data_IF_010871859881
#
_entry.id   IF_010871859881
#
_cell.length_a   1.000
_cell.length_b   1.000
_cell.length_c   1.000
_cell.angle_alpha   90.00
_cell.angle_beta   90.00
_cell.angle_gamma   90.00
#
_symmetry.space_group_name_H-M   'P 1'
#
loop_
_entity.id
_entity.type
_entity.pdbx_description
1 polymer ?
#
# COMPACT_ATOMS: atom_id res chain seq x y z
N UNK A 1 -23.89 -2.85 -19.40
CA UNK A 1 -22.27 -3.49 -17.95
C UNK A 1 -23.20 -3.21 -17.07
N UNK A 2 -23.85 -3.98 -16.73
CA UNK A 2 -24.86 -3.86 -14.95
C UNK A 2 -23.17 -3.22 -14.13
N UNK A 3 -23.65 -2.01 -13.41
CA UNK A 3 -23.15 -1.46 -12.69
C UNK A 3 -22.21 -2.61 -11.36
N UNK A 4 -21.08 -2.88 -11.44
CA UNK A 4 -20.51 -3.86 -11.15
C UNK A 4 -20.92 -3.76 -9.48
N UNK A 5 -20.70 -1.92 -9.28
CA UNK A 5 -20.32 -1.89 -7.05
C UNK A 5 -21.80 -1.92 -6.85
N UNK A 6 -22.77 -1.68 -7.94
CA UNK A 6 -24.12 -2.24 -7.51
C UNK A 6 -24.58 -3.44 -7.07
N UNK A 7 -24.16 -4.86 -8.56
CA UNK A 7 -23.97 -5.74 -8.55
C UNK A 7 -23.20 -6.70 -7.03
N UNK A 8 -22.25 -6.19 -6.56
CA UNK A 8 -21.82 -6.16 -5.30
C UNK A 8 -22.27 -5.95 -3.98
N UNK A 9 -22.55 -4.64 -4.25
CA UNK A 9 -23.30 -4.03 -2.92
C UNK A 9 -21.78 -2.48 -2.40
N UNK A 10 -21.41 -3.04 -3.03
CA UNK A 10 -19.72 -1.90 -2.69
C UNK A 10 -20.17 -0.28 -2.69
N UNK A 11 -19.59 0.26 -2.50
CA UNK A 11 -19.83 1.79 -2.05
C UNK A 11 -18.68 2.23 -3.16
N UNK A 12 -17.40 1.69 -3.32
CA UNK A 12 -16.41 1.86 -4.29
C UNK A 12 -15.75 0.70 -4.51
N UNK A 13 -14.52 1.13 -5.61
CA UNK A 13 -13.66 -0.15 -6.30
C UNK A 13 -12.77 -0.56 -5.16
N UNK A 14 -12.75 -2.01 -5.17
CA UNK A 14 -11.83 -2.38 -4.09
C UNK A 14 -10.79 -2.64 -4.26
N UNK A 15 -9.84 -1.91 -5.55
CA UNK A 15 -8.68 -2.35 -5.80
C UNK A 15 -8.54 -1.13 -6.80
N UNK A 16 -8.89 0.13 -6.22
CA UNK A 16 -8.81 1.46 -6.54
C UNK A 16 -7.12 1.78 -6.85
N UNK A 17 -6.50 2.48 -7.46
CA UNK A 17 -5.18 2.99 -7.42
C UNK A 17 -4.51 4.23 -6.73
N UNK A 18 -6.25 5.28 -6.37
CA UNK A 18 -6.07 5.85 -5.48
C UNK A 18 -6.47 5.46 -4.66
N UNK A 19 -6.74 4.19 -4.05
CA UNK A 19 -6.68 3.97 -2.47
C UNK A 19 -6.01 4.70 -1.68
N UNK A 20 -6.40 5.03 -0.46
CA UNK A 20 -5.58 5.91 0.27
C UNK A 20 -4.96 4.99 1.11
N UNK A 21 -3.50 5.37 1.70
CA UNK A 21 -3.44 4.66 3.02
C UNK A 21 -3.69 4.25 4.04
N UNK A 22 -4.66 4.97 5.02
CA UNK A 22 -5.35 4.74 5.61
C UNK A 22 -6.69 3.66 5.65
N UNK A 23 -6.64 3.55 4.50
CA UNK A 23 -7.95 2.39 3.75
C UNK A 23 -7.30 1.06 3.63
N UNK A 24 -5.92 1.19 3.21
CA UNK A 24 -5.16 0.01 2.94
C UNK A 24 -5.39 -1.60 4.05
N UNK A 25 -5.50 -2.42 3.26
CA UNK A 25 -5.27 -3.81 4.16
C UNK A 25 -4.38 -4.25 4.87
N UNK A 26 -3.82 -4.33 5.68
CA UNK A 26 -2.44 -4.99 6.66
C UNK A 26 -2.38 -6.33 6.22
N UNK A 27 -1.68 -6.75 4.77
CA UNK A 27 -1.59 -8.44 5.49
C UNK A 27 -0.18 -8.60 5.49
N UNK A 28 0.16 -9.53 5.79
CA UNK A 28 1.74 -10.18 6.56
C UNK A 28 2.60 -9.49 5.51
N UNK A 29 2.80 -9.94 4.20
CA UNK A 29 3.55 -9.44 3.44
C UNK A 29 3.44 -7.77 3.19
N UNK A 30 2.92 -7.44 3.74
CA UNK A 30 2.68 -6.05 3.97
C UNK A 30 3.38 -4.88 5.29
N UNK A 31 3.05 -5.89 6.12
CA UNK A 31 3.75 -5.47 7.34
C UNK A 31 5.16 -6.02 7.97
N UNK A 32 5.61 -6.87 6.70
CA UNK A 32 7.08 -7.47 6.65
C UNK A 32 7.69 -6.51 6.07
N UNK A 33 7.14 -6.02 5.01
CA UNK A 33 7.86 -4.93 3.64
C UNK A 33 8.12 -3.33 4.43
N UNK A 34 7.05 -2.61 5.53
CA UNK A 34 6.72 -1.79 6.03
C UNK A 34 8.03 -2.11 7.17
N UNK A 35 8.37 -3.05 7.61
CA UNK A 35 9.25 -3.11 8.71
C UNK A 35 10.80 -3.41 7.89
N UNK A 36 10.80 -3.66 6.70
CA UNK A 36 12.24 -3.97 6.07
C UNK A 36 12.31 -2.33 5.53
N UNK A 37 11.28 -1.64 5.10
CA UNK A 37 11.64 -0.08 4.83
C UNK A 37 12.17 0.38 6.01
N UNK A 38 11.51 0.97 7.04
CA UNK A 38 11.82 1.10 8.42
C UNK A 38 13.38 0.75 9.21
N UNK A 39 13.60 -0.57 9.01
CA UNK A 39 14.86 -0.71 8.99
C UNK A 39 15.96 -0.03 8.12
N UNK A 40 15.88 0.30 6.90
CA UNK A 40 16.53 1.03 5.81
C UNK A 40 16.47 2.39 5.91
N UNK A 41 15.31 2.95 7.12
CA UNK A 41 15.52 4.11 7.30
C UNK A 41 16.19 4.85 8.21
N UNK A 42 16.57 4.01 8.91
CA UNK A 42 17.26 4.34 10.40
C UNK A 42 18.68 3.85 9.90
N UNK A 43 19.27 2.37 9.35
CA UNK A 43 20.46 2.20 8.51
C UNK A 43 21.02 2.72 7.40
N UNK A 44 20.27 4.09 6.35
CA UNK A 44 20.50 4.27 5.23
C UNK A 44 20.89 2.91 4.37
N UNK A 45 21.03 3.05 2.93
CA UNK A 45 21.82 2.73 1.65
C UNK A 45 20.74 2.62 1.22
N UNK A 46 20.67 2.12 -0.43
CA UNK A 46 20.15 1.78 -1.47
C UNK A 46 18.66 0.26 -1.26
N UNK A 47 17.81 0.38 -1.44
CA UNK A 47 17.02 -0.77 -1.22
C UNK A 47 16.32 -1.22 -2.72
N UNK A 48 15.97 -2.22 -3.09
CA UNK A 48 15.57 -2.91 -3.96
C UNK A 48 13.78 -3.56 -3.56
N UNK A 49 12.68 -3.09 -4.09
CA UNK A 49 11.65 -3.70 -3.87
C UNK A 49 10.89 -4.48 -5.00
N UNK A 50 10.95 -5.51 -5.79
CA UNK A 50 10.34 -6.64 -6.25
C UNK A 50 9.76 -7.71 -5.97
N UNK A 51 9.22 -8.13 -6.90
CA UNK A 51 7.53 -8.51 -7.02
C UNK A 51 6.83 -8.31 -8.28
N UNK A 52 5.75 -9.21 -8.54
CA UNK A 52 5.01 -9.33 -9.72
C UNK A 52 4.25 -7.93 -9.55
N UNK A 53 3.92 -7.61 -10.45
CA UNK A 53 2.93 -6.36 -11.08
C UNK A 53 1.56 -7.07 -10.21
N UNK A 54 1.26 -5.76 -9.31
CA UNK A 54 -0.19 -6.02 -8.63
C UNK A 54 0.11 -6.18 -7.68
N UNK A 55 1.46 -6.81 -6.91
CA UNK A 55 1.24 -6.93 -5.93
C UNK A 55 1.62 -6.35 -4.72
N UNK A 56 1.83 -5.07 -4.88
CA UNK A 56 1.78 -4.14 -3.99
C UNK A 56 2.46 -2.99 -3.38
N UNK A 57 3.79 -3.17 -4.12
CA UNK A 57 4.96 -2.85 -4.58
C UNK A 57 5.18 -1.10 -4.11
N UNK A 58 4.00 -0.61 -5.26
CA UNK A 58 3.82 1.17 -5.03
C UNK A 58 3.04 1.69 -4.25
N UNK A 59 2.16 0.63 -3.33
CA UNK A 59 0.98 0.92 -2.40
C UNK A 59 2.22 0.64 -1.14
N UNK A 60 3.24 0.29 -1.04
CA UNK A 60 3.77 -0.37 0.29
C UNK A 60 4.34 0.73 0.47
N UNK A 61 4.99 1.82 -0.29
CA UNK A 61 5.82 2.73 -0.38
C UNK A 61 4.47 3.74 0.07
N UNK A 62 3.84 4.20 -0.39
CA UNK A 62 3.17 5.01 -0.35
C UNK A 62 2.73 4.78 1.09
N UNK A 63 2.55 4.00 1.70
CA UNK A 63 2.34 3.84 2.94
C UNK A 63 3.50 4.23 4.14
N UNK A 64 4.60 3.44 3.69
CA UNK A 64 5.83 4.10 4.06
C UNK A 64 5.82 5.85 3.95
N UNK A 65 5.79 6.32 2.72
CA UNK A 65 5.92 7.71 3.07
C UNK A 65 5.26 8.33 3.87
N UNK A 66 3.50 8.42 3.73
CA UNK A 66 2.71 8.85 4.30
C UNK A 66 2.89 8.75 5.88
N UNK A 67 3.78 7.33 6.65
CA UNK A 67 4.06 7.51 8.18
C UNK A 67 5.56 8.28 8.27
N UNK A 68 5.79 8.39 7.12
CA UNK A 68 7.28 9.43 7.94
C UNK A 68 7.03 10.94 7.75
N UNK A 69 5.37 11.49 7.55
CA UNK A 69 5.07 12.85 7.73
C UNK A 69 4.35 12.67 8.34
N UNK A 70 4.73 13.18 10.10
CA UNK A 70 3.66 12.88 10.88
C UNK A 70 2.67 14.40 11.15
N UNK A 71 2.82 15.24 10.35
CA UNK A 71 2.24 16.59 10.48
C UNK A 71 1.25 16.56 9.56
N UNK A 72 0.70 15.78 8.69
CA UNK A 72 -0.83 15.42 7.85
C UNK A 72 -1.68 15.05 8.42
#
# INVERSE_FOLDING_TARGET
>A
MKDLLAWYGFKHYPFDKEIKATDTIETGVFKETLARLEYMKRRGGIMLLTGDPGVGKTIATRCFANALNENL
#
